data_IF_548559107866
#
_entry.id   IF_548559107866
#
_cell.length_a   1.000
_cell.length_b   1.000
_cell.length_c   1.000
_cell.angle_alpha   90.00
_cell.angle_beta   90.00
_cell.angle_gamma   90.00
#
_symmetry.space_group_name_H-M   'P 1'
#
loop_
_entity.id
_entity.type
_entity.pdbx_description
1 polymer ?
#
# COMPACT_ATOMS: atom_id res chain seq x y z
N UNK A 1 -10.52 0.68 -21.21
CA UNK A 1 -9.28 -0.19 -20.53
C UNK A 1 -8.43 0.86 -20.96
N UNK A 2 -7.60 1.49 -20.13
CA UNK A 2 -6.36 2.43 -20.96
C UNK A 2 -5.27 1.43 -20.76
N UNK A 3 -5.07 1.44 -21.63
CA UNK A 3 -3.19 0.59 -21.65
C UNK A 3 -2.33 0.15 -20.44
N UNK A 4 -2.64 1.16 -19.61
CA UNK A 4 -1.64 1.59 -18.74
C UNK A 4 -2.68 1.08 -17.10
N UNK A 5 -3.63 1.15 -16.89
CA UNK A 5 -4.52 0.01 -15.76
C UNK A 5 -3.76 -1.50 -15.88
N UNK A 6 -3.88 -1.99 -17.52
CA UNK A 6 -3.49 -3.24 -17.67
C UNK A 6 -2.21 -3.91 -17.84
N UNK A 7 -1.63 -2.39 -17.54
CA UNK A 7 -0.12 -2.72 -17.35
C UNK A 7 0.09 -3.03 -15.99
N UNK A 8 -0.44 -1.87 -15.23
CA UNK A 8 -0.38 -1.98 -13.58
C UNK A 8 -0.60 -3.23 -12.98
N UNK A 9 -2.03 -3.38 -13.79
CA UNK A 9 -2.44 -5.01 -12.99
C UNK A 9 -1.43 -5.83 -13.82
N UNK A 10 -1.23 -5.92 -15.05
CA UNK A 10 -0.13 -7.15 -15.10
C UNK A 10 1.05 -7.37 -14.92
N UNK A 11 1.93 -6.19 -14.35
CA UNK A 11 2.66 -5.96 -13.51
C UNK A 11 3.01 -6.30 -12.15
N UNK A 12 1.40 -5.78 -10.98
CA UNK A 12 1.14 -6.06 -9.89
C UNK A 12 1.28 -7.72 -9.41
N UNK A 13 0.82 -8.68 -10.30
CA UNK A 13 0.80 -10.06 -10.30
C UNK A 13 2.53 -10.48 -10.15
N UNK A 14 2.88 -10.36 -11.30
CA UNK A 14 4.32 -11.09 -10.60
C UNK A 14 5.10 -10.43 -9.78
N UNK A 15 4.95 -9.10 -9.17
CA UNK A 15 5.68 -8.40 -8.27
C UNK A 15 4.84 -9.11 -7.00
N UNK A 16 3.63 -9.32 -7.40
CA UNK A 16 3.07 -9.68 -5.34
C UNK A 16 3.67 -11.37 -5.33
N UNK A 17 4.35 -12.44 -6.70
CA UNK A 17 4.80 -13.75 -6.33
C UNK A 17 6.32 -13.62 -5.76
N UNK A 18 6.56 -12.46 -6.45
CA UNK A 18 8.36 -12.12 -5.87
C UNK A 18 7.46 -11.45 -4.52
N UNK A 19 7.50 -10.92 -4.08
CA UNK A 19 6.86 -10.64 -2.88
C UNK A 19 6.90 -11.62 -1.50
N UNK A 20 5.98 -12.97 -2.05
CA UNK A 20 6.03 -13.60 -1.05
C UNK A 20 7.10 -14.41 -1.03
N UNK A 21 8.00 -14.56 -2.21
CA UNK A 21 9.11 -15.46 -1.88
C UNK A 21 10.14 -14.63 -1.21
N UNK A 22 10.14 -12.86 -1.45
CA UNK A 22 11.12 -12.30 -0.24
C UNK A 22 10.39 -12.45 1.21
N UNK A 23 9.42 -12.42 1.19
CA UNK A 23 8.79 -12.42 2.91
C UNK A 23 9.26 -14.07 3.23
N UNK A 24 9.09 -15.17 2.49
CA UNK A 24 9.72 -16.51 3.07
C UNK A 24 11.14 -16.81 3.01
N UNK A 25 11.77 -16.12 2.08
CA UNK A 25 13.37 -16.23 2.63
C UNK A 25 13.86 -15.03 3.62
N UNK A 26 13.60 -13.91 4.02
CA UNK A 26 13.74 -13.30 5.31
C UNK A 26 13.26 -13.84 6.20
N UNK A 27 12.11 -14.58 6.23
CA UNK A 27 11.74 -15.06 7.52
C UNK A 27 12.40 -16.18 8.28
N UNK A 28 12.72 -17.35 7.24
CA UNK A 28 14.05 -18.28 7.51
C UNK A 28 15.03 -18.05 7.32
N UNK A 29 15.69 -16.07 7.20
CA UNK A 29 16.73 -16.01 7.68
C UNK A 29 17.07 -15.79 9.34
N UNK A 30 15.06 -14.83 9.15
CA UNK A 30 15.09 -14.50 10.92
C UNK A 30 15.10 -15.65 11.83
N UNK A 31 14.74 -17.14 11.47
CA UNK A 31 14.56 -18.02 12.12
C UNK A 31 15.76 -18.58 12.40
N UNK A 32 17.02 -18.59 11.70
CA UNK A 32 18.40 -19.09 11.35
C UNK A 32 18.90 -18.25 12.81
N UNK A 33 18.78 -16.98 12.67
CA UNK A 33 18.90 -15.77 13.53
C UNK A 33 18.48 -15.70 14.95
N UNK A 34 17.76 -16.41 15.10
CA UNK A 34 16.91 -16.83 16.88
C UNK A 34 15.36 -15.50 16.74
N UNK A 35 15.50 -15.24 15.85
CA UNK A 35 14.21 -14.18 15.98
C UNK A 35 12.40 -14.12 15.95
N UNK A 36 12.53 -15.36 16.44
CA UNK A 36 11.38 -16.06 16.55
C UNK A 36 10.19 -15.14 17.01
N UNK A 37 10.32 -13.72 17.60
CA UNK A 37 9.44 -13.21 18.23
C UNK A 37 9.06 -12.09 17.17
N UNK A 38 10.13 -11.84 16.51
CA UNK A 38 9.53 -11.04 15.36
C UNK A 38 8.35 -11.58 13.99
N UNK A 39 9.16 -13.12 13.73
CA UNK A 39 8.25 -13.85 12.56
C UNK A 39 7.16 -14.11 13.26
N UNK A 40 6.83 -14.21 14.75
CA UNK A 40 5.30 -14.16 15.41
C UNK A 40 4.63 -13.27 14.74
N UNK A 41 5.27 -11.98 15.84
CA UNK A 41 4.31 -10.58 15.03
C UNK A 41 4.01 -10.20 13.71
N UNK A 42 5.26 -10.56 12.73
CA UNK A 42 5.17 -10.52 11.38
C UNK A 42 3.40 -12.09 10.99
N UNK A 43 3.70 -13.18 11.71
CA UNK A 43 2.45 -13.60 11.16
C UNK A 43 1.16 -13.59 11.78
N UNK A 44 1.57 -12.89 12.84
CA UNK A 44 0.06 -12.16 13.23
C UNK A 44 -0.60 -10.65 12.51
N UNK A 45 0.59 -10.02 12.36
CA UNK A 45 0.20 -8.68 11.19
C UNK A 45 -0.30 -9.23 9.87
N UNK A 46 0.31 -10.41 9.33
CA UNK A 46 -0.14 -10.72 7.77
C UNK A 46 -1.68 -11.11 7.85
N UNK A 47 -2.00 -11.88 9.21
CA UNK A 47 -3.75 -12.40 9.27
C UNK A 47 -4.06 -11.26 9.97
N UNK A 48 -4.04 -10.82 10.88
CA UNK A 48 -4.80 -9.03 11.37
C UNK A 48 -4.61 -7.85 10.43
N UNK A 49 -3.41 -8.15 9.68
CA UNK A 49 -3.36 -6.73 8.84
C UNK A 49 -4.11 -6.49 7.37
N UNK A 50 -4.92 -7.83 6.87
CA UNK A 50 -5.99 -7.94 6.32
C UNK A 50 -7.06 -7.22 6.47
N UNK A 51 -7.56 -8.02 7.75
CA UNK A 51 -8.89 -7.17 8.47
C UNK A 51 -8.58 -5.87 9.00
N UNK A 52 -7.72 -5.50 9.65
CA UNK A 52 -7.29 -4.26 9.94
C UNK A 52 -7.51 -3.02 8.41
N UNK A 53 -6.74 -3.22 7.37
CA UNK A 53 -6.73 -2.73 6.11
C UNK A 53 -8.49 -3.13 5.72
N UNK A 54 -9.11 -3.45 5.86
CA UNK A 54 -10.52 -3.90 5.81
C UNK A 54 -11.21 -2.83 5.79
N UNK A 55 -11.17 -3.12 7.47
CA UNK A 55 -11.62 -1.61 8.26
C UNK A 55 -11.55 -0.56 8.06
N UNK A 56 -10.19 -0.20 7.87
CA UNK A 56 -9.38 1.10 7.74
C UNK A 56 -10.04 1.33 5.92
N UNK A 57 -10.41 0.58 5.34
CA UNK A 57 -10.46 0.98 3.93
C UNK A 57 -12.34 1.73 4.32
N UNK A 58 -13.54 0.90 4.68
CA UNK A 58 -14.93 0.75 4.71
C UNK A 58 -15.17 2.26 4.60
N UNK A 59 -14.61 3.12 5.45
CA UNK A 59 -15.03 4.62 5.39
C UNK A 59 -14.88 5.44 4.12
N UNK A 60 -13.90 4.79 3.34
CA UNK A 60 -13.79 5.04 1.93
C UNK A 60 -15.23 4.51 1.07
N UNK A 61 -15.59 3.60 1.09
CA UNK A 61 -17.00 3.45 0.32
C UNK A 61 -17.67 4.11 1.01
N UNK A 62 -18.34 5.28 2.29
CA UNK A 62 -19.05 5.76 2.28
C UNK A 62 -19.15 7.07 1.83
N UNK A 63 -17.37 7.42 1.13
CA UNK A 63 -17.50 8.86 0.59
C UNK A 63 -17.69 8.67 -1.14
N UNK A 64 -18.12 7.37 -1.35
CA UNK A 64 -18.28 7.38 -2.58
C UNK A 64 -19.91 7.05 -2.47
N UNK A 65 -20.83 6.58 -1.83
CA UNK A 65 -22.11 6.64 -1.70
C UNK A 65 -22.72 8.51 -1.63
N UNK A 66 -21.72 9.04 -0.77
CA UNK A 66 -22.04 10.68 -0.97
C UNK A 66 -21.94 11.81 -2.14
N UNK A 67 -20.77 10.81 -2.58
CA UNK A 67 -20.59 11.52 -4.12
C UNK A 67 -21.29 11.69 -5.05
N UNK A 68 -22.06 10.53 -5.03
CA UNK A 68 -23.22 9.60 -6.04
C UNK A 68 -24.23 10.85 -6.10
N UNK A 69 -24.62 10.77 -4.21
CA UNK A 69 -26.02 11.82 -4.25
C UNK A 69 -26.03 13.09 -4.26
N UNK A 70 -24.58 14.21 -4.22
CA UNK A 70 -24.18 15.27 -4.57
C UNK A 70 -24.32 15.53 -6.12
N UNK A 71 -23.76 14.45 -6.71
CA UNK A 71 -23.89 15.03 -8.35
C UNK A 71 -25.03 15.06 -8.63
N UNK A 72 -26.36 13.70 -8.33
CA UNK A 72 -28.00 14.09 -8.51
C UNK A 72 -27.96 15.50 -8.21
N UNK A 73 -27.86 15.83 -7.03
CA UNK A 73 -27.67 17.19 -6.98
C UNK A 73 -27.61 18.79 -7.84
N UNK A 74 -26.45 18.23 -8.76
CA UNK A 74 -25.67 19.43 -9.62
C UNK A 74 -24.70 19.97 -8.97
N UNK A 75 -24.48 19.94 -7.79
CA UNK A 75 -23.26 20.43 -7.20
C UNK A 75 -22.04 19.80 -7.10
N UNK A 76 -21.56 20.65 -8.31
CA UNK A 76 -20.36 20.76 -8.85
C UNK A 76 -19.14 20.91 -7.94
N UNK A 77 -19.43 21.58 -7.00
CA UNK A 77 -17.88 21.83 -6.48
C UNK A 77 -17.14 21.16 -4.66
N UNK A 78 -19.27 20.33 -4.74
CA UNK A 78 -19.34 19.79 -3.71
C UNK A 78 -19.08 17.91 -4.10
N UNK A 79 -18.89 17.64 -5.37
CA UNK A 79 -18.86 16.34 -6.11
C UNK A 79 -17.39 16.31 -6.35
N UNK A 80 -16.35 17.40 -6.50
CA UNK A 80 -15.22 17.25 -7.24
C UNK A 80 -14.42 17.05 -5.92
N UNK A 81 -14.60 17.58 -4.42
CA UNK A 81 -14.20 17.82 -3.50
C UNK A 81 -14.04 16.22 -2.50
N UNK A 82 -15.48 15.78 -3.01
CA UNK A 82 -15.89 14.14 -2.22
C UNK A 82 -14.85 13.35 -3.01
N UNK A 83 -15.07 13.40 -4.02
CA UNK A 83 -14.09 12.43 -5.23
C UNK A 83 -12.84 12.90 -4.96
N UNK A 84 -12.47 13.72 -4.39
CA UNK A 84 -10.80 13.85 -4.24
C UNK A 84 -10.45 12.93 -2.63
N UNK A 85 -11.09 13.20 -1.93
CA UNK A 85 -11.11 12.68 -0.74
C UNK A 85 -11.57 11.05 -0.57
N UNK A 86 -12.01 9.67 -1.74
CA UNK A 86 -12.23 9.47 -1.67
C UNK A 86 -10.98 8.64 -2.40
N UNK A 87 -10.06 9.51 -2.88
CA UNK A 87 -9.32 9.10 -4.08
C UNK A 87 -8.13 9.07 -2.89
N UNK A 88 -7.79 10.07 -2.23
CA UNK A 88 -7.02 10.32 -0.96
C UNK A 88 -6.66 9.65 0.28
N UNK A 89 -7.94 9.21 0.74
CA UNK A 89 -7.77 8.33 1.84
C UNK A 89 -7.16 7.44 1.84
N UNK A 90 -7.57 5.84 1.01
CA UNK A 90 -6.59 5.05 0.61
C UNK A 90 -5.15 4.74 0.84
N UNK A 91 -4.92 6.38 -0.03
CA UNK A 91 -3.64 6.39 -0.36
C UNK A 91 -2.78 6.75 1.47
N UNK A 92 -3.60 7.69 1.42
CA UNK A 92 -2.81 8.03 3.41
C UNK A 92 -2.69 7.23 3.86
N UNK A 93 -3.62 5.81 4.10
CA UNK A 93 -4.27 5.34 5.04
C UNK A 93 -2.97 3.94 4.77
N UNK A 94 -3.04 3.92 3.20
CA UNK A 94 -1.82 2.58 2.75
C UNK A 94 -0.03 3.07 3.32
N UNK A 95 -0.14 4.74 3.05
CA UNK A 95 0.88 5.31 3.53
C UNK A 95 1.10 4.86 4.88
N UNK A 96 0.54 5.05 5.98
CA UNK A 96 0.72 5.31 7.20
C UNK A 96 0.67 3.55 7.63
N UNK A 97 -0.13 3.04 7.44
CA UNK A 97 0.36 1.10 7.32
C UNK A 97 1.97 1.32 7.04
N UNK A 98 2.42 1.64 5.96
CA UNK A 98 3.36 0.73 5.67
C UNK A 98 4.20 1.31 6.41
N UNK A 99 4.18 3.01 6.40
CA UNK A 99 5.31 3.16 7.72
C UNK A 99 5.46 2.63 9.13
N UNK A 100 3.77 2.25 9.79
CA UNK A 100 4.24 2.17 10.89
C UNK A 100 4.89 0.46 10.80
N UNK A 101 4.20 -0.29 10.05
CA UNK A 101 4.89 -1.78 10.13
C UNK A 101 6.33 -1.54 9.61
N UNK A 102 7.18 -1.00 8.77
CA UNK A 102 8.28 -0.74 8.50
C UNK A 102 8.91 -0.65 10.55
N UNK A 103 8.03 0.80 10.60
CA UNK A 103 8.88 1.32 11.85
C UNK A 103 8.66 0.65 12.92
N UNK A 104 7.56 -0.19 13.12
CA UNK A 104 7.95 -1.45 14.50
C UNK A 104 8.58 -2.21 13.82
N UNK A 105 8.73 -2.77 13.17
CA UNK A 105 10.06 -3.86 12.77
C UNK A 105 11.33 -3.26 12.62
N UNK A 106 11.94 -1.88 11.87
CA UNK A 106 13.33 -1.64 11.80
C UNK A 106 13.49 -1.12 13.44
N UNK A 107 12.86 -0.50 14.41
CA UNK A 107 13.05 -0.79 15.96
C UNK A 107 13.56 -2.00 16.26
N UNK A 108 13.57 -3.08 15.94
CA UNK A 108 13.69 -4.48 16.40
C UNK A 108 15.05 -4.68 15.83
N UNK A 109 15.26 -4.49 14.98
CA UNK A 109 16.60 -4.82 13.88
C UNK A 109 18.00 -4.74 14.89
N UNK A 110 18.89 -5.74 15.01
CA UNK A 110 19.73 -5.49 15.24
C UNK A 110 21.22 -5.61 13.88
N UNK A 111 21.89 -5.17 14.15
CA UNK A 111 22.83 -5.24 13.47
C UNK A 111 22.91 -6.33 12.56
N UNK A 112 23.07 -7.59 12.34
CA UNK A 112 23.19 -8.87 11.92
C UNK A 112 21.76 -9.02 11.58
N UNK A 113 20.45 -8.77 11.74
CA UNK A 113 19.29 -8.82 11.01
C UNK A 113 18.96 -7.60 10.27
N UNK A 114 19.17 -6.05 10.03
CA UNK A 114 18.67 -5.51 9.68
C UNK A 114 18.13 -6.02 8.39
N UNK A 115 19.25 -6.46 7.63
CA UNK A 115 18.48 -6.57 5.76
C UNK A 115 17.32 -7.78 6.13
N UNK A 116 17.30 -8.77 6.67
CA UNK A 116 16.29 -9.62 6.65
C UNK A 116 15.24 -9.11 7.43
N UNK A 117 15.22 -8.19 8.44
CA UNK A 117 14.18 -7.61 8.78
C UNK A 117 13.03 -6.46 8.46
N UNK A 118 13.96 -5.73 7.51
CA UNK A 118 13.28 -5.07 6.61
C UNK A 118 12.56 -5.53 5.33
N UNK A 119 13.52 -6.81 4.64
CA UNK A 119 12.42 -7.73 3.78
C UNK A 119 11.31 -8.24 4.47
N UNK A 120 11.51 -8.48 5.95
CA UNK A 120 10.38 -9.20 6.37
C UNK A 120 9.41 -8.25 6.85
N UNK A 121 9.69 -7.24 6.90
CA UNK A 121 8.16 -5.82 7.20
C UNK A 121 7.99 -5.58 5.60
N UNK A 122 8.63 -5.60 5.02
CA UNK A 122 7.66 -4.98 3.39
C UNK A 122 6.73 -6.31 3.11
N UNK A 123 7.22 -7.57 3.53
CA UNK A 123 6.31 -8.76 2.90
C UNK A 123 5.06 -8.76 3.71
N UNK A 124 5.48 -8.44 5.50
CA UNK A 124 4.47 -8.06 6.31
C UNK A 124 3.37 -7.17 5.96
N UNK A 125 4.27 -5.67 5.28
CA UNK A 125 3.15 -4.70 5.05
C UNK A 125 2.58 -4.97 3.55
N UNK A 126 3.11 -5.42 2.39
CA UNK A 126 2.44 -5.41 1.10
C UNK A 126 1.74 -7.02 1.07
N UNK A 127 1.82 -7.69 1.92
CA UNK A 127 0.66 -9.26 1.35
C UNK A 127 -0.36 -8.89 1.57
N UNK A 128 -0.95 -8.07 2.91
CA UNK A 128 -1.97 -7.71 3.43
C UNK A 128 -2.89 -6.94 2.05
N UNK A 129 -2.40 -5.82 1.80
CA UNK A 129 -2.77 -4.86 0.66
C UNK A 129 -3.01 -5.33 -1.05
N UNK A 130 -1.68 -6.27 -0.85
CA UNK A 130 -2.15 -7.23 -2.33
C UNK A 130 -3.22 -8.25 -2.14
N UNK A 131 -3.50 -8.44 -1.57
CA UNK A 131 -5.09 -9.51 -0.65
C UNK A 131 -6.26 -8.58 -1.09
N UNK A 132 -6.16 -7.90 -0.05
CA UNK A 132 -7.64 -6.59 -0.08
C UNK A 132 -7.28 -6.07 -1.76
N UNK A 133 -6.44 -5.77 -2.61
CA UNK A 133 -6.55 -5.59 -3.84
C UNK A 133 -7.00 -6.49 -4.82
N UNK A 134 -6.72 -7.64 -4.52
CA UNK A 134 -7.42 -8.99 -5.32
C UNK A 134 -8.53 -8.78 -5.23
N UNK A 135 -8.65 -8.58 -3.62
CA UNK A 135 -10.47 -8.66 -3.46
C UNK A 135 -11.69 -7.48 -4.33
N UNK A 136 -10.95 -6.39 -4.29
CA UNK A 136 -11.31 -5.03 -4.57
C UNK A 136 -11.47 -5.16 -6.27
N UNK A 137 -10.92 -5.89 -6.81
CA UNK A 137 -10.92 -6.28 -8.02
C UNK A 137 -12.09 -6.94 -8.49
N UNK A 138 -12.45 -7.93 -7.47
CA UNK A 138 -13.33 -9.14 -7.84
C UNK A 138 -15.07 -7.75 -7.54
N UNK A 139 -15.24 -6.61 -6.96
CA UNK A 139 -15.88 -5.53 -7.16
C UNK A 139 -15.78 -4.68 -8.16
N UNK A 140 -15.13 -4.70 -8.69
CA UNK A 140 -15.00 -3.70 -10.30
C UNK A 140 -14.22 -2.33 -9.91
N UNK A 141 -13.66 -2.47 -8.70
CA UNK A 141 -12.92 -1.04 -8.59
C UNK A 141 -11.55 -1.23 -8.98
N UNK A 142 -11.39 -1.86 -10.17
CA UNK A 142 -9.56 -1.59 -10.60
C UNK A 142 -8.85 -0.49 -10.45
N UNK A 143 -8.93 0.42 -9.92
CA UNK A 143 -8.10 1.41 -9.01
C UNK A 143 -7.43 1.16 -7.72
N UNK A 144 -7.85 -0.01 -7.33
CA UNK A 144 -6.99 -0.42 -6.33
C UNK A 144 -6.02 -1.21 -6.46
N UNK A 145 -5.66 -2.05 -7.65
CA UNK A 145 -4.46 -2.31 -8.08
C UNK A 145 -3.18 -1.61 -7.94
N UNK A 146 -3.41 -0.13 -8.71
CA UNK A 146 -2.52 1.22 -8.99
C UNK A 146 -2.22 1.63 -7.70
N UNK A 147 -2.96 1.93 -6.51
CA UNK A 147 -2.67 2.61 -5.61
C UNK A 147 -1.64 0.81 -4.67
N UNK A 148 -1.92 -0.09 -4.99
CA UNK A 148 -0.85 -1.29 -4.09
C UNK A 148 0.33 -1.18 -5.15
N UNK A 149 0.19 -1.25 -5.87
CA UNK A 149 1.76 -1.29 -7.34
C UNK A 149 2.45 -0.25 -6.85
N UNK A 150 2.14 1.48 -6.73
CA UNK A 150 2.81 2.24 -5.50
C UNK A 150 3.02 1.95 -4.32
N UNK A 151 2.09 1.72 -3.92
CA UNK A 151 2.93 1.02 -2.00
C UNK A 151 3.80 0.24 -1.95
N UNK A 152 3.72 -1.07 -3.04
CA UNK A 152 4.76 -1.57 -2.85
C UNK A 152 6.19 -1.25 -3.27
N UNK A 153 5.85 0.10 -4.57
CA UNK A 153 7.48 0.73 -5.29
C UNK A 153 8.01 1.95 -3.75
N UNK A 154 7.38 2.42 -3.66
CA UNK A 154 7.07 3.08 -2.27
C UNK A 154 8.18 2.33 -1.15
N UNK A 155 7.68 1.26 -0.76
CA UNK A 155 8.07 0.83 0.67
C UNK A 155 9.40 -0.06 0.20
N UNK A 156 9.70 -0.04 -0.89
CA UNK A 156 10.93 -1.02 -1.36
C UNK A 156 12.27 0.00 -1.84
N UNK A 157 11.48 1.00 -2.10
CA UNK A 157 12.33 2.35 -2.02
C UNK A 157 12.88 2.83 -0.84
N UNK A 158 12.06 3.00 0.24
CA UNK A 158 12.28 3.27 1.44
C UNK A 158 13.29 2.19 1.87
N UNK A 159 13.01 0.85 1.65
CA UNK A 159 13.86 -0.15 2.03
C UNK A 159 15.44 -0.14 1.94
N UNK A 160 15.27 0.37 0.62
CA UNK A 160 17.08 0.91 -0.02
C UNK A 160 17.58 2.03 0.28
N UNK A 161 16.71 2.79 0.59
CA UNK A 161 17.00 4.45 1.14
C UNK A 161 17.49 3.95 2.73
N UNK A 162 16.35 3.21 3.34
CA UNK A 162 17.27 2.98 4.99
C UNK A 162 18.44 2.24 5.39
N UNK A 163 18.81 1.62 3.68
CA UNK A 163 19.79 0.53 4.00
C UNK A 163 21.17 0.90 3.69
N UNK A 164 21.01 2.43 2.90
CA UNK A 164 22.32 2.94 2.66
C UNK A 164 22.62 4.27 2.76
N UNK A 165 21.71 4.85 3.39
CA UNK A 165 21.25 6.49 4.54
C UNK A 165 20.28 6.13 5.46
N UNK A 166 21.05 6.34 6.74
CA UNK A 166 20.67 6.47 7.72
C UNK A 166 19.32 7.76 8.15
N UNK A 167 18.32 7.24 7.10
CA UNK A 167 17.18 8.15 6.79
C UNK A 167 16.84 7.90 8.61
N UNK A 168 15.85 9.21 8.82
CA UNK A 168 14.84 9.13 9.67
C UNK A 168 13.79 9.33 9.71
N UNK A 169 12.52 8.71 10.58
CA UNK A 169 11.12 8.30 10.18
C UNK A 169 10.55 9.35 9.57
N UNK A 170 11.10 10.34 9.41
CA UNK A 170 10.13 11.86 9.24
C UNK A 170 10.47 11.76 7.62
N UNK A 171 11.90 11.38 7.00
CA UNK A 171 12.48 11.29 6.05
C UNK A 171 11.49 10.16 5.13
N UNK A 172 11.33 9.19 5.78
CA UNK A 172 11.17 7.89 5.00
C UNK A 172 9.49 8.55 4.82
N UNK A 173 8.51 8.37 5.95
CA UNK A 173 7.37 8.99 5.71
C UNK A 173 7.11 10.35 4.15
N UNK A 174 7.90 11.36 3.93
CA UNK A 174 8.26 11.80 3.20
C UNK A 174 8.55 11.51 1.96
N UNK A 175 9.14 10.36 1.96
CA UNK A 175 9.93 9.66 0.52
C UNK A 175 8.64 8.60 0.10
N UNK A 176 8.28 8.11 1.21
CA UNK A 176 6.70 7.47 0.86
C UNK A 176 5.44 8.13 0.41
N UNK A 177 5.20 9.34 0.81
CA UNK A 177 4.39 10.26 0.69
C UNK A 177 4.40 10.83 -0.59
N UNK A 178 5.27 11.22 -0.88
CA UNK A 178 5.98 11.63 -2.56
C UNK A 178 5.68 10.78 -3.20
N UNK A 179 6.20 9.40 -3.44
CA UNK A 179 5.67 8.09 -4.41
C UNK A 179 4.30 8.03 -4.39
N UNK A 180 3.70 7.71 -3.02
CA UNK A 180 2.11 7.83 -3.03
C UNK A 180 1.07 8.53 -4.03
N UNK A 181 1.91 10.34 -3.60
CA UNK A 181 1.22 11.49 -4.35
C UNK A 181 1.38 11.19 -5.41
N UNK A 182 2.24 10.88 -6.72
CA UNK A 182 2.54 10.46 -7.67
C UNK A 182 1.40 9.34 -8.30
N UNK A 183 1.05 8.05 -7.41
CA UNK A 183 0.07 7.35 -7.67
C UNK A 183 -0.98 7.83 -7.36
N UNK A 184 -1.35 9.11 -6.71
CA UNK A 184 -2.70 9.59 -6.62
C UNK A 184 -3.10 10.17 -7.82
N UNK A 185 -1.96 11.20 -8.57
CA UNK A 185 -2.08 12.03 -9.24
C UNK A 185 -2.32 11.45 -10.70
N UNK A 186 -1.41 9.84 -11.05
CA UNK A 186 -1.84 9.15 -11.77
C UNK A 186 -3.02 8.35 -12.00
N UNK A 187 -3.43 8.21 -10.72
CA UNK A 187 -5.23 7.43 -10.42
C UNK A 187 -6.30 8.42 -10.94
N UNK A 188 -6.09 9.94 -10.53
CA UNK A 188 -6.70 11.11 -10.88
C UNK A 188 -6.89 11.56 -12.18
N UNK A 189 -5.68 11.37 -12.90
CA UNK A 189 -5.73 11.02 -14.70
C UNK A 189 -6.61 10.46 -15.63
N UNK A 190 -6.61 8.84 -14.82
CA UNK A 190 -6.82 7.97 -15.35
C UNK A 190 -8.60 8.47 -15.19
N UNK A 191 -9.30 8.51 -13.96
CA UNK A 191 -10.47 8.72 -13.88
C UNK A 191 -11.25 10.19 -14.91
N UNK A 192 -10.31 11.21 -15.00
CA UNK A 192 -11.03 12.25 -15.59
C UNK A 192 -10.87 11.98 -17.04
N UNK A 193 -10.07 10.90 -17.36
CA UNK A 193 -10.36 10.68 -19.23
C UNK A 193 -11.49 9.61 -19.46
N UNK A 194 -11.41 8.77 -18.52
CA UNK A 194 -13.01 7.93 -18.02
C UNK A 194 -14.29 8.70 -18.41
N UNK A 195 -14.11 9.69 -17.55
CA UNK A 195 -15.45 10.87 -17.59
C UNK A 195 -15.33 11.83 -18.89
N UNK A 196 -14.56 11.78 -19.91
CA UNK A 196 -14.62 12.31 -21.24
C UNK A 196 -14.96 11.51 -22.67
N UNK A 197 -14.74 10.28 -22.10
CA UNK A 197 -14.95 9.38 -23.73
C UNK A 197 -16.65 8.83 -23.53
#
# INVERSE_FOLDING_TARGET
>A
MNDFAKIASSSAVPLTLIIGSVGIVAGIWLAILGQWGSIGYGLLLLVGGGFLLWITMMPGMLFEAQATAFAEEGNKPAFYFLVFLRTLYPFAVLTLWCVLVLNFFARRADSSSIIPMLFWSYGVATSPIAWLAQRDLQSFNEYAMISTLFAQVAYLLVVLVVLFVRASALEVLVLFGIVMLVGLAVQFRIAFLEEKA
#
